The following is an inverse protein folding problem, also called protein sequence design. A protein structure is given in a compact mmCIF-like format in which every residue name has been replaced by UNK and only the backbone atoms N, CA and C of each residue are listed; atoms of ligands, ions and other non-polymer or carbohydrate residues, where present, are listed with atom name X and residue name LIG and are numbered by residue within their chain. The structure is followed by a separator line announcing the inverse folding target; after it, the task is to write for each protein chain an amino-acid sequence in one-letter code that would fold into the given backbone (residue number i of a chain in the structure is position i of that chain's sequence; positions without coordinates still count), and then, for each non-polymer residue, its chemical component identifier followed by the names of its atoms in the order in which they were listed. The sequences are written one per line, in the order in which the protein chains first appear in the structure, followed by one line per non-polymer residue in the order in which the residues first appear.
data_IF_087118649809
#
_entry.id   IF_087118649809
#
_cell.length_a   1.000
_cell.length_b   1.000
_cell.length_c   1.000
_cell.angle_alpha   90.00
_cell.angle_beta   90.00
_cell.angle_gamma   90.00
#
_symmetry.space_group_name_H-M   'P 1'
#
loop_
_entity.id
_entity.type
_entity.pdbx_description
1 polymer ?
#
# COMPACT_ATOMS: atom_id res chain seq x y z
N UNK A 1 -6.77 -20.33 -68.58
CA UNK A 1 -7.41 -21.48 -67.12
C UNK A 1 -6.79 -20.18 -66.55
N UNK A 2 -7.91 -19.80 -65.64
CA UNK A 2 -7.15 -18.39 -64.71
C UNK A 2 -7.87 -18.72 -63.59
N UNK A 3 -7.16 -19.03 -62.70
CA UNK A 3 -8.07 -19.00 -61.25
C UNK A 3 -7.32 -17.76 -60.38
N UNK A 4 -9.19 -17.51 -60.32
CA UNK A 4 -8.65 -16.24 -59.39
C UNK A 4 -8.59 -16.84 -57.96
N UNK A 5 -7.96 -16.05 -56.53
CA UNK A 5 -8.08 -15.76 -55.33
C UNK A 5 -9.04 -15.24 -54.91
N UNK A 6 -9.75 -15.74 -54.22
CA UNK A 6 -10.44 -14.93 -53.51
C UNK A 6 -10.09 -14.81 -51.83
N UNK A 7 -9.91 -13.94 -51.56
CA UNK A 7 -9.07 -13.15 -50.15
C UNK A 7 -10.49 -13.05 -49.37
N UNK A 8 -10.43 -14.04 -48.19
CA UNK A 8 -11.49 -13.56 -47.37
C UNK A 8 -11.10 -12.57 -46.10
N UNK A 9 -10.55 -11.45 -45.98
CA UNK A 9 -10.24 -11.02 -45.02
C UNK A 9 -11.53 -10.76 -43.75
N UNK A 10 -11.45 -11.30 -42.83
CA UNK A 10 -12.33 -10.88 -41.60
C UNK A 10 -11.76 -10.07 -40.54
N UNK A 11 -12.45 -8.81 -40.52
CA UNK A 11 -12.61 -8.19 -40.24
C UNK A 11 -12.85 -8.32 -38.72
N UNK A 12 -12.19 -8.18 -37.82
CA UNK A 12 -12.32 -8.16 -36.13
C UNK A 12 -13.06 -7.06 -36.16
N UNK A 13 -14.62 -6.99 -35.83
CA UNK A 13 -15.01 -5.28 -35.41
C UNK A 13 -14.94 -5.45 -33.78
N UNK A 14 -14.12 -4.66 -33.27
CA UNK A 14 -13.85 -4.27 -32.26
C UNK A 14 -15.70 -3.89 -31.44
N UNK A 15 -15.77 -4.91 -29.88
CA UNK A 15 -17.23 -4.14 -29.73
C UNK A 15 -16.51 -2.79 -28.60
N UNK A 16 -17.11 -1.79 -28.97
CA UNK A 16 -16.60 -0.65 -27.89
C UNK A 16 -17.31 -1.32 -26.44
N UNK A 17 -16.40 -0.97 -25.63
CA UNK A 17 -16.77 -1.17 -24.18
C UNK A 17 -18.18 -0.56 -23.89
N UNK A 18 -19.04 -1.07 -22.89
CA UNK A 18 -20.41 -0.57 -23.02
C UNK A 18 -20.80 0.94 -22.01
N UNK A 19 -21.08 1.89 -23.16
CA UNK A 19 -20.94 3.26 -23.12
C UNK A 19 -21.93 3.85 -21.68
N UNK A 20 -21.38 3.83 -20.88
CA UNK A 20 -21.80 5.37 -19.96
C UNK A 20 -22.88 6.10 -20.37
N UNK A 21 -24.49 5.87 -20.57
CA UNK A 21 -25.45 6.67 -20.54
C UNK A 21 -25.18 8.21 -20.35
N UNK A 22 -25.49 9.32 -20.73
CA UNK A 22 -25.88 10.48 -20.20
C UNK A 22 -26.91 10.51 -19.35
N UNK A 23 -27.67 9.67 -19.25
CA UNK A 23 -28.49 9.39 -18.04
C UNK A 23 -28.08 8.82 -16.66
N UNK A 24 -27.23 7.80 -16.74
CA UNK A 24 -26.24 7.10 -15.86
C UNK A 24 -25.20 8.21 -15.30
N UNK A 25 -24.52 9.74 -16.08
CA UNK A 25 -23.80 10.59 -15.61
C UNK A 25 -24.53 11.62 -14.73
N UNK A 26 -25.87 12.02 -15.55
CA UNK A 26 -26.79 12.72 -14.36
C UNK A 26 -27.20 12.59 -13.19
N UNK A 27 -27.36 10.89 -13.10
CA UNK A 27 -28.15 10.21 -11.91
C UNK A 27 -26.63 9.94 -11.46
N UNK A 28 -25.81 10.27 -11.41
CA UNK A 28 -24.43 10.16 -10.55
C UNK A 28 -23.83 11.31 -10.01
N UNK A 29 -23.83 12.54 -11.24
CA UNK A 29 -24.41 13.65 -10.36
C UNK A 29 -25.35 14.19 -9.49
N UNK A 30 -26.64 13.73 -9.50
CA UNK A 30 -28.11 14.05 -8.70
C UNK A 30 -27.35 13.51 -7.64
N UNK A 31 -26.53 12.37 -6.71
CA UNK A 31 -26.13 12.14 -5.38
C UNK A 31 -25.51 12.74 -4.87
N UNK A 32 -25.98 13.85 -4.09
CA UNK A 32 -24.99 14.33 -3.32
C UNK A 32 -23.65 13.45 -2.76
N UNK A 33 -22.52 14.22 -3.59
CA UNK A 33 -21.16 13.50 -3.31
C UNK A 33 -20.56 12.72 -2.10
N UNK A 34 -20.92 11.95 -1.53
CA UNK A 34 -19.93 11.48 -0.39
C UNK A 34 -18.96 10.62 -0.38
N UNK A 35 -18.23 11.92 -1.30
CA UNK A 35 -16.68 11.54 -1.50
C UNK A 35 -15.69 11.46 -0.49
N UNK A 36 -15.24 11.03 -0.18
CA UNK A 36 -13.93 11.01 0.38
C UNK A 36 -12.27 11.18 -0.52
N UNK A 37 -11.76 12.37 -0.16
CA UNK A 37 -10.85 13.17 -0.19
C UNK A 37 -9.63 12.49 0.63
N UNK A 38 -9.14 11.45 -0.34
CA UNK A 38 -7.31 10.65 -0.21
C UNK A 38 -6.34 11.65 0.09
N UNK A 39 -5.42 10.95 0.77
CA UNK A 39 -4.12 11.56 0.75
C UNK A 39 -2.69 10.73 0.52
N UNK A 40 -2.35 10.37 0.38
CA UNK A 40 -0.85 9.20 -0.31
C UNK A 40 0.49 10.15 -0.15
N UNK A 41 0.95 10.09 1.47
CA UNK A 41 1.84 11.19 1.68
C UNK A 41 3.85 10.41 1.01
N UNK A 42 3.94 10.29 -0.21
CA UNK A 42 5.31 10.11 -1.00
C UNK A 42 6.41 10.98 -0.21
N UNK A 43 6.95 10.26 0.91
CA UNK A 43 8.17 10.90 1.15
C UNK A 43 9.35 10.38 1.37
N UNK A 44 10.61 10.79 1.43
CA UNK A 44 11.95 10.31 1.60
C UNK A 44 11.99 10.10 3.20
N UNK A 45 13.06 9.35 3.99
CA UNK A 45 13.57 9.44 4.86
C UNK A 45 14.85 9.91 5.61
N UNK A 46 14.98 10.62 6.56
CA UNK A 46 16.50 11.29 6.78
C UNK A 46 17.08 9.91 8.22
N UNK A 47 17.95 10.03 8.31
CA UNK A 47 18.73 8.93 9.51
C UNK A 47 17.99 9.70 10.73
N UNK A 48 17.81 11.10 10.71
CA UNK A 48 17.39 11.62 12.26
C UNK A 48 15.66 10.80 11.93
N UNK A 49 15.45 9.81 12.96
CA UNK A 49 13.60 9.77 13.59
C UNK A 49 12.74 10.62 14.18
N UNK A 50 13.57 11.98 14.36
CA UNK A 50 12.60 13.14 15.06
C UNK A 50 12.17 14.07 13.92
N UNK A 51 13.20 14.14 13.26
CA UNK A 51 12.73 14.72 12.00
C UNK A 51 12.17 14.12 11.22
N UNK A 52 11.80 13.04 10.76
CA UNK A 52 11.05 12.34 9.55
C UNK A 52 9.68 12.19 10.61
N UNK A 53 9.41 12.30 11.82
CA UNK A 53 8.52 12.42 12.63
C UNK A 53 7.91 14.16 12.34
N UNK A 54 8.50 14.83 12.72
CA UNK A 54 8.17 16.29 12.08
C UNK A 54 7.55 16.11 11.27
N UNK A 55 8.07 15.91 9.95
CA UNK A 55 7.92 15.96 8.45
C UNK A 55 6.98 15.43 8.04
N UNK A 56 6.46 14.10 8.62
CA UNK A 56 5.27 13.55 8.79
C UNK A 56 4.04 14.02 9.30
N UNK A 57 4.10 14.36 10.26
CA UNK A 57 3.23 15.29 10.82
C UNK A 57 2.97 17.19 9.98
N UNK A 58 3.82 17.75 9.68
CA UNK A 58 3.79 18.77 8.69
C UNK A 58 2.86 18.37 7.60
N UNK A 59 3.50 17.36 6.58
CA UNK A 59 2.71 16.62 5.77
C UNK A 59 1.36 16.26 5.66
N UNK A 60 0.64 15.35 7.05
CA UNK A 60 -0.50 15.23 7.18
C UNK A 60 -1.15 16.56 7.42
N UNK A 61 -0.94 17.38 7.94
CA UNK A 61 -1.18 18.68 8.47
C UNK A 61 -1.57 19.43 6.82
N UNK A 62 -0.82 19.70 6.20
CA UNK A 62 -0.61 19.87 4.66
C UNK A 62 -1.70 19.60 3.90
N UNK A 63 -1.92 18.19 3.72
CA UNK A 63 -2.98 16.97 3.53
C UNK A 63 -4.36 17.51 3.89
N UNK A 64 -4.60 17.38 5.20
CA UNK A 64 -5.78 18.40 6.10
C UNK A 64 -6.18 19.27 5.23
N UNK A 65 -5.42 20.25 5.49
CA UNK A 65 -5.42 21.77 4.92
C UNK A 65 -5.92 21.99 3.71
N UNK A 66 -5.50 20.96 2.67
CA UNK A 66 -5.90 20.52 1.10
C UNK A 66 -7.25 19.84 1.05
N UNK A 67 -8.16 19.57 2.24
CA UNK A 67 -9.14 18.86 2.48
C UNK A 67 -9.49 17.12 2.50
N UNK A 68 -7.93 16.38 2.56
CA UNK A 68 -7.81 15.04 2.67
C UNK A 68 -8.18 15.17 3.87
N UNK A 69 -9.15 13.94 4.07
CA UNK A 69 -9.89 13.10 5.23
C UNK A 69 -9.60 11.57 5.61
N UNK A 70 -8.80 11.45 4.76
CA UNK A 70 -8.43 10.01 4.99
C UNK A 70 -7.13 9.77 4.44
N UNK A 71 -5.40 9.87 5.18
CA UNK A 71 -4.01 9.94 4.88
C UNK A 71 -3.50 8.57 5.40
N UNK A 72 -2.51 8.27 4.13
CA UNK A 72 -1.62 7.16 4.16
C UNK A 72 -0.28 7.88 3.98
N UNK A 73 0.69 7.21 5.26
CA UNK A 73 1.96 7.60 5.28
C UNK A 73 2.62 6.19 4.79
N UNK A 74 3.92 6.58 4.08
CA UNK A 74 4.66 5.24 3.64
C UNK A 74 5.14 4.23 5.09
N UNK A 75 5.26 2.94 4.51
CA UNK A 75 5.96 2.28 5.63
C UNK A 75 7.17 2.23 6.19
N UNK A 76 7.04 2.35 7.65
CA UNK A 76 8.21 2.31 8.41
C UNK A 76 9.00 4.22 8.57
N UNK A 77 7.99 5.03 7.98
CA UNK A 77 7.86 6.28 8.08
C UNK A 77 8.96 6.94 8.92
N UNK A 78 9.17 6.57 9.76
CA UNK A 78 10.13 7.13 10.82
C UNK A 78 11.59 7.13 11.18
N UNK A 79 11.97 5.84 10.19
CA UNK A 79 13.36 5.96 9.73
C UNK A 79 13.48 5.58 8.77
N UNK A 80 14.82 5.70 8.59
CA UNK A 80 15.55 5.04 6.88
C UNK A 80 15.02 3.10 7.27
N UNK A 81 14.96 2.90 5.65
CA UNK A 81 14.86 1.44 6.17
C UNK A 81 15.84 0.78 6.54
N UNK A 82 15.75 0.53 7.96
CA UNK A 82 17.18 -0.15 8.45
C UNK A 82 17.13 -1.43 8.23
N UNK A 83 16.23 -2.14 7.39
CA UNK A 83 15.91 -3.73 7.31
C UNK A 83 17.26 -4.41 6.27
N UNK A 84 18.05 -3.16 5.57
CA UNK A 84 19.28 -3.27 5.02
C UNK A 84 20.26 -4.09 5.42
N UNK A 85 20.65 -4.24 6.62
CA UNK A 85 21.44 -4.96 7.52
C UNK A 85 20.69 -5.29 8.55
N UNK A 86 21.37 -6.53 9.30
CA UNK A 86 20.75 -7.43 10.68
C UNK A 86 22.11 -6.52 11.74
N UNK A 87 21.12 -6.03 12.52
CA UNK A 87 21.85 -4.73 13.38
C UNK A 87 20.93 -4.84 15.01
N UNK A 88 21.29 -5.24 15.82
CA UNK A 88 20.89 -5.41 17.16
C UNK A 88 20.66 -3.75 17.75
N UNK A 89 21.79 -3.11 17.31
CA UNK A 89 21.32 -1.82 17.66
C UNK A 89 19.82 -0.68 17.04
N UNK A 90 19.55 -0.84 16.32
CA UNK A 90 18.65 -0.89 15.47
C UNK A 90 17.44 -1.29 16.13
N UNK A 91 16.68 -2.20 17.42
CA UNK A 91 15.96 -2.21 18.02
C UNK A 91 15.58 -1.36 19.26
N UNK A 92 16.45 -0.53 19.46
CA UNK A 92 16.42 1.07 20.45
C UNK A 92 15.43 1.95 19.43
N UNK A 93 15.39 1.79 18.27
CA UNK A 93 14.09 2.50 17.06
C UNK A 93 13.18 2.59 17.26
N UNK A 94 12.41 1.40 18.35
CA UNK A 94 10.93 0.95 18.32
C UNK A 94 10.33 1.78 19.00
N UNK A 95 8.84 1.91 18.92
CA UNK A 95 8.15 2.11 19.76
C UNK A 95 6.81 1.09 20.52
N UNK A 96 6.09 1.62 21.16
CA UNK A 96 4.88 0.82 21.77
C UNK A 96 3.87 1.25 21.05
N UNK A 97 2.85 0.63 20.96
CA UNK A 97 1.48 1.44 20.21
C UNK A 97 0.32 1.56 21.40
N UNK A 98 0.04 2.34 21.82
CA UNK A 98 0.38 3.62 21.86
C UNK A 98 1.87 3.79 21.85
N UNK A 99 2.20 5.25 21.21
CA UNK A 99 3.97 5.63 21.68
C UNK A 99 3.96 6.92 21.17
N UNK A 100 5.24 7.39 21.31
CA UNK A 100 5.53 8.91 20.50
C UNK A 100 4.82 9.18 19.18
N UNK A 101 4.98 8.50 18.39
CA UNK A 101 4.25 8.47 16.82
C UNK A 101 2.99 8.90 16.98
N UNK A 102 2.53 7.96 17.33
CA UNK A 102 0.96 7.82 17.30
C UNK A 102 0.39 8.72 18.58
N UNK A 103 0.97 9.64 19.35
CA UNK A 103 0.56 10.68 20.08
C UNK A 103 0.68 11.93 19.36
N UNK A 104 1.64 12.46 18.94
CA UNK A 104 2.00 13.32 17.63
C UNK A 104 1.17 13.24 16.81
N UNK A 105 0.46 12.07 15.92
CA UNK A 105 -0.54 12.17 14.78
C UNK A 105 -1.99 12.07 15.24
N UNK A 106 -1.70 12.06 16.54
CA UNK A 106 -3.32 12.23 17.02
C UNK A 106 -3.62 13.16 17.19
N UNK A 107 -2.74 14.21 17.94
CA UNK A 107 -3.03 15.68 18.03
C UNK A 107 -3.73 16.44 16.60
N UNK A 108 -2.81 16.00 15.75
CA UNK A 108 -3.44 16.30 14.21
C UNK A 108 -4.82 15.75 13.97
N UNK A 109 -4.69 14.35 13.80
CA UNK A 109 -5.89 13.52 13.98
C UNK A 109 -7.13 14.40 14.35
N UNK A 110 -6.81 14.75 15.82
CA UNK A 110 -8.31 15.37 16.67
C UNK A 110 -8.46 16.90 16.03
N UNK A 111 -7.30 17.68 15.79
CA UNK A 111 -7.63 19.51 15.17
C UNK A 111 -8.05 19.11 13.73
N UNK A 112 -7.90 18.17 12.87
CA UNK A 112 -8.60 18.65 11.91
C UNK A 112 -9.61 17.49 11.37
N UNK A 113 -10.14 16.40 12.28
CA UNK A 113 -10.96 15.23 11.94
C UNK A 113 -10.65 14.35 11.15
N UNK A 114 -9.72 13.48 10.90
CA UNK A 114 -9.07 12.82 9.99
C UNK A 114 -9.08 11.14 10.45
N UNK A 115 -8.53 10.43 9.25
CA UNK A 115 -8.24 9.30 9.63
C UNK A 115 -6.84 9.18 9.08
N UNK A 116 -5.62 8.49 9.56
CA UNK A 116 -4.51 8.30 9.44
C UNK A 116 -3.77 6.87 9.52
N UNK A 117 -3.30 6.30 8.38
CA UNK A 117 -2.53 4.73 8.75
C UNK A 117 -0.85 4.98 8.52
N UNK A 118 -0.02 4.95 9.61
CA UNK A 118 0.82 4.89 9.97
C UNK A 118 1.39 3.67 10.25
N UNK A 119 2.28 3.17 9.93
CA UNK A 119 3.23 2.34 9.61
C UNK A 119 4.49 2.43 10.48
N UNK A 120 4.68 1.63 11.48
CA UNK A 120 5.60 1.81 12.48
C UNK A 120 6.61 0.41 12.78
N UNK A 121 7.44 0.35 13.89
CA UNK A 121 8.35 -0.45 14.33
C UNK A 121 7.61 -1.14 15.69
N UNK A 122 6.76 -1.52 15.61
CA UNK A 122 6.39 -1.77 17.05
C UNK A 122 6.82 -2.92 18.27
N UNK A 123 7.52 -2.11 19.29
CA UNK A 123 7.35 -3.22 20.27
C UNK A 123 6.19 -3.28 21.00
N UNK A 124 5.71 -4.67 20.83
CA UNK A 124 5.03 -5.26 21.48
C UNK A 124 4.92 -5.90 22.89
N UNK A 125 6.22 -6.73 22.94
CA UNK A 125 7.14 -7.00 24.59
C UNK A 125 7.69 -6.90 24.20
N UNK A 126 9.15 -7.23 25.39
CA UNK A 126 10.77 -7.70 25.64
C UNK A 126 10.69 -8.55 24.12
N UNK A 127 11.71 -8.80 23.30
CA UNK A 127 12.30 -9.62 22.35
C UNK A 127 10.88 -10.04 21.25
N UNK A 128 9.96 -8.97 21.22
CA UNK A 128 8.78 -9.36 20.23
C UNK A 128 8.23 -7.97 19.76
N UNK A 129 8.88 -8.45 18.64
CA UNK A 129 8.11 -6.39 17.63
C UNK A 129 7.59 -6.96 16.24
N UNK A 130 6.69 -5.93 15.73
CA UNK A 130 6.10 -6.36 14.17
C UNK A 130 6.48 -5.18 13.76
N UNK A 131 6.10 -4.68 12.48
CA UNK A 131 5.60 -4.16 11.30
C UNK A 131 4.26 -3.99 11.70
N UNK A 132 4.12 -2.98 12.53
CA UNK A 132 2.79 -2.72 12.14
C UNK A 132 1.83 -1.32 11.88
N UNK A 133 0.98 -1.31 10.97
CA UNK A 133 0.31 0.07 10.74
C UNK A 133 -0.89 0.14 11.79
N UNK A 134 -0.70 1.33 12.40
CA UNK A 134 -1.68 2.04 13.43
C UNK A 134 -2.68 2.95 12.47
N UNK A 135 -4.13 2.28 12.66
CA UNK A 135 -5.64 3.00 12.24
C UNK A 135 -5.32 4.02 13.36
N UNK A 136 -5.52 5.62 12.84
CA UNK A 136 -5.62 6.76 13.63
C UNK A 136 -6.96 6.82 13.40
N UNK A 137 -8.03 7.44 14.31
CA UNK A 137 -9.52 7.76 13.74
C UNK A 137 -9.92 8.88 14.53
N UNK A 138 -10.39 10.08 14.47
CA UNK A 138 -10.82 11.04 15.30
C UNK A 138 -11.71 10.31 16.17
N UNK A 139 -12.82 9.88 15.62
CA UNK A 139 -14.23 9.11 15.90
C UNK A 139 -13.51 8.08 16.42
N UNK A 140 -12.55 7.88 17.32
CA UNK A 140 -12.40 6.60 17.91
C UNK A 140 -12.43 6.74 19.84
N UNK A 141 -13.42 6.10 19.75
CA UNK A 141 -13.39 6.08 21.90
C UNK A 141 -12.24 5.94 22.47
N UNK A 142 -11.03 5.85 22.01
CA UNK A 142 -9.49 5.23 22.27
C UNK A 142 -9.18 6.73 22.48
N UNK A 143 -8.11 6.69 24.04
CA UNK A 143 -7.79 8.27 23.91
C UNK A 143 -6.94 8.89 23.34
N UNK A 144 -6.04 7.53 22.84
CA UNK A 144 -4.80 7.50 21.77
C UNK A 144 -5.50 8.03 20.50
N UNK A 145 -6.90 7.90 20.13
CA UNK A 145 -7.54 7.55 18.90
C UNK A 145 -7.09 6.32 17.99
N UNK A 146 -6.50 5.47 18.21
CA UNK A 146 -6.07 4.01 18.05
C UNK A 146 -7.64 3.38 17.79
N UNK A 147 -7.94 3.13 15.78
CA UNK A 147 -9.16 3.13 16.08
C UNK A 147 -8.84 1.13 15.62
N UNK A 148 -7.43 0.97 15.02
CA UNK A 148 -7.45 -0.85 14.99
C UNK A 148 -5.79 -0.54 14.70
N UNK A 149 -5.13 -1.95 14.40
CA UNK A 149 -3.80 -2.30 14.28
C UNK A 149 -3.69 -3.38 13.69
N UNK A 150 -2.93 -3.40 12.71
CA UNK A 150 -2.45 -4.49 10.99
C UNK A 150 -0.94 -4.66 11.24
N UNK A 151 -0.59 -5.53 11.89
CA UNK A 151 0.67 -6.24 11.70
C UNK A 151 0.86 -7.25 10.29
N UNK A 152 1.79 -6.64 9.96
CA UNK A 152 2.17 -7.32 8.54
C UNK A 152 2.52 -8.95 9.11
N UNK A 153 1.50 -9.58 7.77
CA UNK A 153 1.53 -11.10 7.65
C UNK A 153 2.91 -11.64 7.03
N UNK A 154 3.26 -11.15 5.78
CA UNK A 154 4.09 -12.04 5.59
C UNK A 154 5.46 -10.74 5.25
N UNK A 155 6.24 -11.52 5.93
CA UNK A 155 7.77 -10.67 6.44
C UNK A 155 8.48 -11.06 4.85
N UNK A 156 9.05 -10.28 4.32
CA UNK A 156 10.33 -10.21 3.51
C UNK A 156 11.41 -11.21 4.10
N UNK A 157 12.71 -11.35 3.33
CA UNK A 157 13.65 -12.06 3.26
C UNK A 157 14.56 -12.53 2.40
N UNK A 158 14.97 -11.15 1.74
CA UNK A 158 15.85 -10.73 0.54
C UNK A 158 17.07 -10.19 0.91
N UNK A 159 17.71 -10.07 -0.41
CA UNK A 159 18.67 -9.07 0.33
C UNK A 159 18.65 -7.92 0.17
N UNK A 160 18.91 -6.95 1.19
CA UNK A 160 18.78 -5.74 1.61
C UNK A 160 17.40 -5.41 2.14
N UNK A 161 16.60 -6.46 2.31
CA UNK A 161 15.08 -6.36 2.82
C UNK A 161 14.65 -7.80 3.86
N UNK A 162 16.10 -7.85 4.93
CA UNK A 162 15.84 -8.68 6.21
C UNK A 162 15.45 -8.26 6.85
N UNK A 163 14.20 -8.40 6.83
CA UNK A 163 13.14 -8.18 7.20
C UNK A 163 12.95 -9.09 8.72
N UNK A 164 12.88 -10.28 8.28
CA UNK A 164 13.26 -11.58 9.08
C UNK A 164 13.82 -11.64 11.04
N UNK A 165 14.64 -11.06 10.43
CA UNK A 165 15.68 -10.58 11.76
C UNK A 165 14.39 -9.53 13.05
N UNK A 166 14.23 -8.77 12.31
CA UNK A 166 13.00 -7.75 13.28
C UNK A 166 12.14 -8.16 14.05
N UNK A 167 11.63 -8.76 12.88
CA UNK A 167 10.01 -8.93 12.84
C UNK A 167 9.65 -9.97 13.01
N UNK A 168 8.60 -10.14 13.91
CA UNK A 168 7.88 -11.28 14.11
C UNK A 168 6.62 -11.26 12.82
N UNK A 169 5.74 -12.72 12.20
CA UNK A 169 4.96 -12.13 11.05
C UNK A 169 3.51 -11.90 12.16
N UNK A 170 2.75 -11.05 11.51
CA UNK A 170 1.37 -10.43 12.30
C UNK A 170 0.38 -12.03 12.73
N UNK A 171 0.09 -11.44 14.13
CA UNK A 171 -0.97 -12.41 14.48
C UNK A 171 -2.26 -12.26 14.86
N UNK A 172 -2.92 -11.13 13.97
CA UNK A 172 -4.09 -10.38 13.81
C UNK A 172 -5.20 -11.10 12.59
N UNK A 173 -4.32 -11.48 11.77
CA UNK A 173 -4.87 -11.98 10.41
C UNK A 173 -5.38 -10.53 9.81
N UNK A 174 -6.06 -11.05 8.30
CA UNK A 174 -6.08 -9.78 7.87
C UNK A 174 -7.70 -9.03 8.39
N UNK A 175 -7.64 -7.86 8.04
CA UNK A 175 -9.14 -7.04 8.49
C UNK A 175 -9.45 -5.87 7.88
N UNK A 176 -10.51 -5.96 7.54
CA UNK A 176 -11.19 -4.54 7.51
C UNK A 176 -11.70 -3.55 8.71
N UNK A 177 -11.71 -2.69 8.65
CA UNK A 177 -12.31 -1.35 9.61
C UNK A 177 -12.94 -0.47 9.15
N UNK A 178 -14.15 -0.58 10.11
CA UNK A 178 -14.67 0.93 9.96
C UNK A 178 -14.59 1.81 10.69
N UNK A 179 -14.35 3.32 9.52
CA UNK A 179 -13.70 4.15 10.04
C UNK A 179 -14.76 5.75 9.75
N UNK A 180 -14.28 6.42 10.41
CA UNK A 180 -15.52 7.99 9.66
C UNK A 180 -15.23 8.13 8.49
N UNK A 181 -14.20 7.75 7.95
CA UNK A 181 -13.83 7.89 6.68
C UNK A 181 -14.37 6.59 5.46
N UNK A 182 -14.76 5.96 6.17
CA UNK A 182 -15.63 4.88 5.40
C UNK A 182 -14.24 3.67 5.58
N UNK A 183 -15.31 2.14 4.94
CA UNK A 183 -14.26 1.11 5.34
C UNK A 183 -13.31 0.73 5.11
N UNK A 184 -12.02 0.89 5.52
CA UNK A 184 -11.11 0.37 4.76
C UNK A 184 -9.93 -0.78 5.45
N UNK A 185 -9.28 -1.56 4.22
CA UNK A 185 -8.22 -2.21 4.86
C UNK A 185 -6.71 -1.77 4.52
N UNK A 186 -6.26 -2.39 5.27
CA UNK A 186 -4.51 -2.01 5.42
C UNK A 186 -3.49 -3.26 5.68
N UNK A 187 -2.83 -3.64 4.40
CA UNK A 187 -1.94 -4.46 3.93
C UNK A 187 -0.47 -3.60 4.13
N UNK A 188 0.32 -4.06 4.78
CA UNK A 188 1.58 -3.95 4.44
C UNK A 188 2.99 -4.16 3.54
N UNK A 189 3.44 -3.55 2.81
CA UNK A 189 4.29 -4.00 1.56
C UNK A 189 4.92 -5.16 1.00
N UNK A 190 5.00 -6.35 2.06
CA UNK A 190 5.30 -7.38 1.18
C UNK A 190 3.93 -8.56 1.07
N UNK A 191 2.70 -7.59 1.56
CA UNK A 191 1.45 -8.67 1.58
C UNK A 191 0.63 -8.31 0.69
N UNK A 192 1.72 -7.07 -0.05
CA UNK A 192 0.81 -6.53 -1.55
C UNK A 192 0.91 -8.06 -2.90
N UNK A 193 1.87 -8.73 -2.82
CA UNK A 193 2.25 -9.67 -3.78
C UNK A 193 1.26 -10.85 -3.49
N UNK A 194 0.07 -11.24 -2.79
CA UNK A 194 -0.84 -12.06 -2.13
C UNK A 194 -1.90 -11.65 -2.28
N UNK A 195 -2.43 -12.61 -3.21
CA UNK A 195 -3.63 -12.03 -3.75
C UNK A 195 -4.68 -12.01 -2.60
N UNK A 196 -4.65 -13.09 -1.61
CA UNK A 196 -5.56 -14.00 -0.72
C UNK A 196 -5.14 -12.87 0.37
N UNK A 197 -4.40 -12.01 0.86
CA UNK A 197 -4.23 -10.84 1.87
C UNK A 197 -5.68 -9.96 1.23
N UNK A 198 -5.39 -9.73 0.09
CA UNK A 198 -6.16 -8.62 -0.33
C UNK A 198 -7.68 -9.13 -0.65
N UNK A 199 -8.51 -10.38 -0.69
CA UNK A 199 -9.47 -11.03 -1.09
C UNK A 199 -9.75 -10.91 0.08
N UNK A 200 -9.12 -11.08 1.48
CA UNK A 200 -9.99 -11.69 2.57
C UNK A 200 -10.27 -10.72 3.32
N UNK A 201 -9.31 -9.48 2.96
CA UNK A 201 -9.78 -8.00 3.50
C UNK A 201 -10.89 -7.63 2.88
N UNK A 202 -10.68 -7.39 1.61
CA UNK A 202 -12.28 -6.98 0.73
C UNK A 202 -13.21 -7.81 1.30
N UNK A 203 -13.26 -9.25 1.52
CA UNK A 203 -14.36 -9.94 1.88
C UNK A 203 -14.82 -10.09 3.12
N UNK A 204 -14.16 -9.04 4.49
CA UNK A 204 -14.55 -8.89 5.16
C UNK A 204 -14.96 -7.08 5.19
N UNK A 205 -14.96 -6.34 4.04
CA UNK A 205 -15.84 -5.49 3.99
C UNK A 205 -14.56 -4.10 3.54
N UNK A 206 -14.16 -4.44 3.17
CA UNK A 206 -13.26 -3.23 2.95
C UNK A 206 -13.39 -2.75 1.43
N UNK A 207 -14.03 -1.41 0.96
CA UNK A 207 -14.02 -0.57 0.40
C UNK A 207 -12.86 0.26 -0.43
N UNK A 208 -11.71 0.53 0.71
CA UNK A 208 -10.62 1.04 0.20
C UNK A 208 -9.22 -0.27 0.63
N UNK A 209 -8.22 -0.93 -0.18
CA UNK A 209 -7.50 -1.23 0.02
C UNK A 209 -5.78 -0.01 0.25
N UNK A 210 -5.38 -0.41 1.52
CA UNK A 210 -3.79 0.64 1.55
C UNK A 210 -2.97 -0.07 1.78
N UNK A 211 -1.77 0.27 1.18
CA UNK A 211 -0.59 -0.69 0.73
C UNK A 211 0.57 0.58 1.32
N UNK A 212 1.05 1.02 2.49
CA UNK A 212 2.01 1.58 2.34
C UNK A 212 3.32 0.41 2.45
N UNK A 213 4.28 1.32 2.01
CA UNK A 213 5.49 0.38 1.34
C UNK A 213 6.81 0.93 1.68
N UNK A 214 7.48 0.29 1.36
CA UNK A 214 8.53 0.89 1.45
C UNK A 214 9.93 -0.32 0.36
N UNK A 215 9.66 -0.09 -0.84
CA UNK A 215 10.04 -1.02 -2.23
C UNK A 215 11.23 0.35 -2.83
N UNK A 216 11.83 -0.48 -3.50
CA UNK A 216 12.73 -0.12 -4.65
C UNK A 216 13.53 -0.87 -5.33
N UNK A 217 14.25 -0.21 -6.33
CA UNK A 217 15.69 -0.81 -7.36
C UNK A 217 16.96 -1.22 -6.19
N UNK A 218 17.23 -2.16 -6.31
CA UNK A 218 19.05 -2.43 -6.32
C UNK A 218 19.51 -1.74 -7.33
N UNK A 219 21.03 -0.99 -7.21
CA UNK A 219 21.03 0.19 -8.21
C UNK A 219 21.34 -1.01 -9.33
N UNK A 220 22.43 -1.68 -8.76
CA UNK A 220 22.93 -3.04 -9.82
C UNK A 220 21.90 -4.00 -10.42
N UNK A 221 21.12 -3.92 -10.53
CA UNK A 221 19.75 -4.28 -11.16
C UNK A 221 18.86 -3.36 -11.99
N UNK A 222 18.78 -2.34 -11.48
CA UNK A 222 17.71 -1.24 -12.28
C UNK A 222 17.96 -1.59 -13.52
N UNK A 223 19.22 -1.15 -14.25
CA UNK A 223 19.32 -1.14 -15.76
C UNK A 223 18.68 -2.40 -16.28
N UNK A 224 19.22 -3.92 -16.03
CA UNK A 224 18.22 -4.82 -16.46
C UNK A 224 16.73 -4.93 -16.16
N UNK A 225 16.40 -5.09 -14.94
CA UNK A 225 14.92 -5.67 -14.45
C UNK A 225 14.58 -4.66 -13.81
N UNK A 226 14.37 -3.02 -13.42
CA UNK A 226 13.97 -2.02 -13.20
C UNK A 226 12.58 -1.82 -13.81
N UNK A 227 12.35 -1.60 -14.82
CA UNK A 227 11.07 -1.63 -15.53
C UNK A 227 10.07 -2.86 -15.15
N UNK A 228 10.54 -4.31 -15.10
CA UNK A 228 9.51 -5.19 -14.95
C UNK A 228 9.28 -5.36 -13.55
N UNK A 229 10.12 -4.87 -12.87
CA UNK A 229 9.77 -4.76 -11.52
C UNK A 229 8.93 -3.94 -10.38
N UNK A 230 9.09 -2.56 -11.40
CA UNK A 230 7.96 -1.46 -11.15
C UNK A 230 6.45 -1.91 -11.74
N UNK A 231 6.44 -2.40 -12.83
CA UNK A 231 5.77 -2.65 -13.39
C UNK A 231 4.57 -4.08 -12.97
N UNK A 232 5.34 -4.46 -12.78
CA UNK A 232 5.02 -5.82 -11.79
C UNK A 232 4.31 -5.58 -10.69
N UNK A 233 4.97 -4.75 -9.81
CA UNK A 233 4.51 -3.99 -8.74
C UNK A 233 3.28 -3.53 -8.80
N UNK A 234 3.26 -2.61 -9.80
CA UNK A 234 2.00 -1.61 -10.12
C UNK A 234 1.22 -2.50 -10.69
N UNK A 235 0.88 -3.40 -11.37
CA UNK A 235 0.33 -4.91 -12.21
C UNK A 235 -0.65 -5.60 -11.02
N UNK A 236 -0.04 -5.59 -9.84
CA UNK A 236 -0.52 -6.81 -8.88
C UNK A 236 -1.24 -6.34 -8.54
N UNK A 237 -1.26 -4.87 -7.82
CA UNK A 237 -2.00 -3.97 -6.74
C UNK A 237 -3.25 -3.69 -7.15
N UNK A 238 -3.30 -3.21 -9.06
CA UNK A 238 -3.82 -3.20 -9.90
C UNK A 238 -5.32 -4.38 -10.10
N UNK A 239 -4.25 -5.68 -10.31
CA UNK A 239 -5.54 -6.56 -9.73
C UNK A 239 -6.17 -7.25 -9.03
N UNK A 240 -5.62 -5.88 -7.53
CA UNK A 240 -6.68 -6.31 -6.68
C UNK A 240 -7.94 -5.69 -6.71
N UNK A 241 -7.42 -4.50 -6.78
CA UNK A 241 -8.71 -3.27 -6.84
C UNK A 241 -9.32 -4.52 -7.98
N UNK A 242 -9.14 -4.55 -9.22
CA UNK A 242 -10.11 -5.28 -10.03
C UNK A 242 -10.96 -6.37 -9.62
N UNK A 243 -9.96 -7.08 -9.03
CA UNK A 243 -10.34 -8.54 -8.89
C UNK A 243 -11.43 -8.85 -7.65
N UNK A 244 -11.66 -7.23 -6.59
CA UNK A 244 -12.23 -7.42 -5.14
C UNK A 244 -13.38 -5.97 -5.85
N UNK A 245 -13.50 -5.58 -6.83
CA UNK A 245 -14.12 -4.28 -6.96
C UNK A 245 -14.15 -3.06 -5.45
N UNK A 246 -12.86 -2.98 -5.67
CA UNK A 246 -12.73 -1.73 -4.82
C UNK A 246 -11.60 -1.02 -5.53
N UNK A 247 -11.56 0.44 -4.35
CA UNK A 247 -10.38 1.18 -5.00
C UNK A 247 -9.20 0.42 -4.06
N UNK A 248 -7.59 1.12 -4.54
CA UNK A 248 -6.53 0.73 -4.44
C UNK A 248 -5.75 1.74 -3.96
N UNK A 249 -4.93 1.82 -2.61
CA UNK A 249 -4.13 3.18 -2.72
C UNK A 249 -2.43 2.56 -2.16
N UNK A 250 -1.69 2.85 -2.92
CA UNK A 250 -0.29 2.41 -2.62
C UNK A 250 0.86 3.52 -2.46
N UNK A 251 1.42 3.39 -1.51
CA UNK A 251 2.20 4.74 -0.77
C UNK A 251 3.70 3.87 -0.74
N UNK A 252 4.42 4.43 -1.13
CA UNK A 252 5.60 4.40 -1.55
C UNK A 252 6.55 5.41 -0.73
N UNK A 253 7.75 5.06 -0.45
CA UNK A 253 8.63 6.30 -0.17
C UNK A 253 9.62 6.37 -1.28
N UNK A 254 10.37 7.38 -1.13
CA UNK A 254 11.40 7.80 -2.22
C UNK A 254 12.47 8.25 -2.09
N UNK A 255 13.84 8.31 -2.56
CA UNK A 255 14.93 8.34 -2.64
C UNK A 255 15.68 7.06 -2.57
N UNK A 256 17.08 7.93 -2.49
CA UNK A 256 18.53 6.41 -2.46
C UNK A 256 18.62 6.55 -0.40
N UNK A 257 18.60 5.22 -0.24
CA UNK A 257 18.95 4.88 1.06
C UNK A 257 20.01 4.06 1.27
N UNK A 258 21.25 4.23 2.11
CA UNK A 258 22.46 3.54 1.86
C UNK A 258 22.46 2.41 2.78
N UNK A 259 22.57 1.42 3.15
CA UNK A 259 22.68 1.22 4.37
C UNK A 259 24.44 1.51 4.94
N UNK A 260 24.50 1.59 6.33
CA UNK A 260 25.63 2.24 7.13
C UNK A 260 26.31 0.91 7.05
N UNK A 261 27.85 0.96 6.25
CA UNK A 261 28.59 -0.10 6.18
C UNK A 261 29.73 -0.27 7.40
N UNK A 262 29.56 0.52 8.60
CA UNK A 262 30.32 1.06 9.51
C UNK A 262 30.13 -0.25 10.70
N UNK A 263 29.40 -1.32 10.30
CA UNK A 263 28.98 -2.16 11.30
C UNK A 263 28.45 -3.70 10.64
N UNK A 264 28.66 -3.61 9.40
CA UNK A 264 28.58 -5.25 8.62
C UNK A 264 29.83 -5.84 9.24
N UNK A 265 29.07 -7.02 9.72
CA UNK A 265 29.81 -8.13 10.05
C UNK A 265 29.92 -8.68 8.87
N UNK A 266 31.18 -9.27 8.31
CA UNK A 266 31.42 -9.80 6.96
C UNK A 266 30.67 -10.68 6.46
N UNK A 267 29.45 -10.45 5.65
CA UNK A 267 29.01 -11.19 4.68
C UNK A 267 30.02 -11.03 2.89
N UNK A 268 30.85 -11.97 2.54
CA UNK A 268 31.39 -11.92 1.63
C UNK A 268 30.75 -11.84 0.62
N UNK A 269 30.64 -10.87 -0.48
CA UNK A 269 29.65 -10.48 -1.44
C UNK A 269 30.07 -11.99 -2.85
N UNK A 270 29.04 -12.61 -2.78
CA UNK A 270 29.25 -13.77 -3.92
C UNK A 270 29.17 -13.11 -5.33
N UNK A 271 29.26 -13.35 -6.41
CA UNK A 271 29.11 -13.16 -8.03
C UNK A 271 27.25 -12.66 -8.01
N UNK A 272 27.23 -11.36 -7.92
CA UNK A 272 25.81 -11.07 -8.03
C UNK A 272 24.85 -10.07 -6.39
N UNK A 273 25.75 -10.43 -5.81
CA UNK A 273 25.61 -9.96 -4.37
C UNK A 273 25.51 -8.26 -4.30
N UNK A 274 24.15 -8.17 -4.00
CA UNK A 274 23.99 -6.67 -3.68
C UNK A 274 24.64 -6.20 -2.01
N UNK A 275 25.68 -5.33 -2.28
CA UNK A 275 25.97 -4.76 -0.79
C UNK A 275 25.47 -3.78 -0.32
N UNK A 276 25.78 -3.43 0.86
CA UNK A 276 24.76 -2.55 1.79
C UNK A 276 25.35 -0.94 1.10
N UNK A 277 26.73 -0.95 0.64
CA UNK A 277 27.08 0.23 0.24
C UNK A 277 26.38 0.57 -1.27
N UNK A 278 25.59 -0.38 -1.76
CA UNK A 278 24.62 0.04 -2.84
C UNK A 278 23.49 1.13 -2.67
N UNK A 279 22.88 0.29 -1.46
CA UNK A 279 21.95 0.64 -0.96
C UNK A 279 20.44 0.35 -1.84
N UNK A 280 19.36 1.01 -1.22
CA UNK A 280 18.43 0.74 -2.50
C UNK A 280 17.60 2.33 -3.04
N UNK A 281 17.40 2.11 -3.94
CA UNK A 281 16.74 3.53 -4.59
C UNK A 281 15.35 3.21 -4.41
N UNK A 282 14.54 3.95 -3.11
CA UNK A 282 12.86 3.58 -3.42
C UNK A 282 12.44 4.26 -4.24
N UNK A 283 11.84 3.77 -5.11
CA UNK A 283 11.15 4.60 -6.59
C UNK A 283 10.20 4.89 -6.45
N UNK A 284 9.36 5.36 -5.19
CA UNK A 284 8.35 6.46 -5.35
C UNK A 284 7.30 5.44 -6.03
N UNK A 285 6.58 6.47 -6.96
CA UNK A 285 5.55 6.02 -8.06
C UNK A 285 4.08 5.97 -7.38
N UNK A 286 4.61 6.03 -6.10
CA UNK A 286 2.68 6.10 -5.71
C UNK A 286 0.86 6.27 -5.93
N UNK A 287 0.35 5.56 -5.97
CA UNK A 287 -0.79 5.69 -7.34
C UNK A 287 -1.75 5.36 -6.16
N UNK A 288 -2.81 5.89 -7.05
CA UNK A 288 -4.65 5.25 -6.69
C UNK A 288 -5.17 4.77 -7.61
N UNK A 289 -6.22 3.49 -7.47
CA UNK A 289 -6.35 3.07 -8.72
C UNK A 289 -8.22 2.73 -7.92
N UNK A 290 -8.88 2.98 -9.30
CA UNK A 290 -10.33 2.98 -8.58
C UNK A 290 -10.77 1.28 -9.18
N UNK A 291 -12.09 0.94 -8.49
CA UNK A 291 -12.50 -0.78 -8.51
C UNK A 291 -12.45 -1.42 -10.11
N UNK A 292 -11.74 -0.35 -11.24
CA UNK A 292 -11.38 -1.16 -12.62
C UNK A 292 -10.12 -1.17 -12.40
N UNK A 293 -9.15 -0.71 -11.62
CA UNK A 293 -7.77 -1.17 -12.13
C UNK A 293 -7.19 0.40 -12.74
N UNK A 294 -7.66 1.20 -13.38
CA UNK A 294 -7.34 2.38 -13.37
C UNK A 294 -6.89 3.41 -12.62
N UNK A 295 -5.65 3.90 -12.99
CA UNK A 295 -4.78 4.71 -12.13
C UNK A 295 -5.41 6.63 -12.30
N UNK A 296 -5.89 6.42 -11.35
CA UNK A 296 -6.55 7.92 -11.23
C UNK A 296 -5.64 8.99 -10.52
N UNK A 297 -4.50 8.64 -9.83
CA UNK A 297 -3.71 9.56 -9.81
C UNK A 297 -2.55 8.88 -9.52
N UNK A 298 -1.32 9.60 -9.75
CA UNK A 298 0.12 8.94 -9.60
C UNK A 298 1.28 10.04 -9.31
N UNK A 299 1.92 9.90 -8.45
CA UNK A 299 3.33 10.52 -8.35
C UNK A 299 4.47 10.03 -8.91
N UNK A 300 5.60 11.24 -9.03
CA UNK A 300 6.59 11.20 -9.92
C UNK A 300 7.71 9.49 -8.83
N UNK A 301 8.54 9.49 -9.99
CA UNK A 301 9.54 8.17 -9.34
C UNK A 301 10.70 9.08 -8.21
N UNK A 302 10.67 10.16 -8.29
CA UNK A 302 12.09 11.44 -7.89
C UNK A 302 11.77 12.14 -7.03
N UNK A 303 10.24 12.48 -6.44
CA UNK A 303 10.08 13.10 -5.62
C UNK A 303 8.93 13.22 -4.33
N UNK A 304 9.38 14.21 -3.09
CA UNK A 304 8.57 14.39 -2.50
C UNK A 304 7.10 15.11 -2.76
N UNK A 305 6.13 14.21 -3.00
CA UNK A 305 4.69 14.87 -3.18
C UNK A 305 3.55 13.86 -1.78
N UNK A 306 2.57 14.93 -2.10
CA UNK A 306 1.73 14.72 -1.70
C UNK A 306 0.47 14.12 -2.74
N UNK A 307 0.06 13.27 -3.43
CA UNK A 307 -1.09 12.72 -3.77
C UNK A 307 -2.21 12.47 -3.51
N UNK A 308 -3.22 13.12 -4.03
CA UNK A 308 -4.70 13.23 -3.97
C UNK A 308 -5.77 12.72 -5.20
N UNK A 309 -6.83 12.11 -4.19
CA UNK A 309 -8.05 11.85 -5.00
C UNK A 309 -9.18 11.84 -4.24
N UNK A 310 -10.22 11.57 -4.78
CA UNK A 310 -11.93 11.98 -4.10
C UNK A 310 -12.31 10.38 -4.52
N UNK A 311 -12.40 9.91 -3.27
CA UNK A 311 -13.26 8.39 -3.56
C UNK A 311 -14.54 8.32 -3.62
N UNK A 312 -15.58 8.03 -4.57
CA UNK A 312 -16.73 7.90 -4.08
C UNK A 312 -16.95 6.54 -3.58
N UNK A 313 -17.52 6.45 -2.87
CA UNK A 313 -18.32 4.77 -2.51
C UNK A 313 -18.83 3.99 -3.04
N UNK A 314 -20.07 5.18 -3.92
CA UNK A 314 -21.24 4.42 -4.86
C UNK A 314 -19.84 3.42 -6.09
N UNK A 315 -19.25 3.94 -6.52
CA UNK A 315 -18.55 3.51 -7.56
C UNK A 315 -18.28 2.20 -7.56
N UNK A 316 -17.81 1.66 -5.64
CA UNK A 316 -17.78 0.16 -5.68
C UNK A 316 -18.48 -0.81 -5.54
N UNK A 317 -19.99 -0.16 -5.30
CA UNK A 317 -21.17 -0.45 -5.63
C UNK A 317 -21.91 -0.65 -6.81
N UNK A 318 -21.47 -0.01 -7.54
CA UNK A 318 -21.50 0.11 -8.66
C UNK A 318 -20.77 -1.23 -9.66
N UNK A 319 -19.30 -1.44 -9.50
CA UNK A 319 -18.78 -2.10 -10.24
C UNK A 319 -18.48 -3.52 -9.66
N UNK A 320 -19.26 -3.50 -8.41
CA UNK A 320 -19.61 -4.86 -8.15
C UNK A 320 -21.08 -5.51 -8.40
N UNK A 321 -21.99 -4.70 -8.69
CA UNK A 321 -22.82 -4.69 -9.31
C UNK A 321 -22.95 -4.96 -10.60
N UNK A 322 -21.86 -4.73 -11.81
CA UNK A 322 -21.76 -4.79 -13.13
C UNK A 322 -21.20 -5.74 -13.60
N UNK A 323 -20.34 -6.01 -12.67
CA UNK A 323 -18.70 -6.97 -12.32
C UNK A 323 -19.16 -7.66 -11.33
N UNK A 324 -19.75 -8.98 -11.12
CA UNK A 324 -20.05 -9.07 -10.24
C UNK A 324 -18.83 -10.55 -9.65
N UNK A 325 -17.78 -10.58 -9.90
CA UNK A 325 -16.75 -10.81 -9.53
C UNK A 325 -16.93 -11.13 -7.83
N UNK A 326 -17.25 -11.27 -6.75
CA UNK A 326 -17.55 -11.16 -5.41
C UNK A 326 -18.62 -12.39 -5.39
N UNK A 327 -20.25 -12.34 -6.21
CA UNK A 327 -21.34 -12.91 -6.10
C UNK A 327 -20.76 -14.65 -7.00
N UNK A 328 -20.22 -14.35 -7.79
CA UNK A 328 -19.98 -15.45 -8.77
C UNK A 328 -18.53 -16.73 -8.18
N UNK A 329 -18.17 -16.32 -7.66
CA UNK A 329 -16.96 -16.79 -6.76
C UNK A 329 -17.39 -18.32 -6.21
N UNK A 330 -17.05 -19.16 -6.77
CA UNK A 330 -16.95 -20.64 -6.19
C UNK A 330 -16.21 -21.43 -5.22
N UNK A 331 -16.62 -20.84 -4.59
CA UNK A 331 -16.60 -21.47 -3.02
C UNK A 331 -16.50 -22.46 -2.61
N UNK A 332 -17.07 -23.64 -3.07
CA UNK A 332 -17.18 -25.00 -3.18
C UNK A 332 -15.74 -25.31 -3.96
N UNK A 333 -15.09 -24.43 -4.49
CA UNK A 333 -13.84 -25.32 -5.06
C UNK A 333 -12.69 -24.59 -4.53
N UNK A 334 -12.11 -23.79 -3.83
CA UNK A 334 -11.37 -23.08 -3.36
C UNK A 334 -10.62 -23.87 -1.94
N UNK A 335 -11.19 -25.02 -1.81
CA UNK A 335 -10.46 -25.73 -0.37
C UNK A 335 -9.29 -25.82 -0.78
N UNK A 336 -8.51 -26.19 -1.54
CA UNK A 336 -7.05 -26.05 -2.01
C UNK A 336 -6.12 -25.03 -1.55
N UNK A 337 -6.73 -23.64 -1.57
CA UNK A 337 -5.94 -22.81 -1.29
C UNK A 337 -4.85 -22.55 0.05
N UNK A 338 -5.33 -23.16 0.87
CA UNK A 338 -4.50 -23.25 2.15
C UNK A 338 -3.44 -24.21 1.98
N UNK A 339 -3.24 -25.03 1.04
CA UNK A 339 -2.07 -26.01 0.71
C UNK A 339 -0.87 -25.49 0.25
N UNK A 340 0.06 -25.23 0.92
CA UNK A 340 1.48 -24.64 -0.12
C UNK A 340 1.58 -25.21 -1.70
N UNK A 341 1.19 -26.53 -1.58
CA UNK A 341 1.08 -27.17 -3.13
C UNK A 341 -0.07 -28.09 -3.14
N UNK A 342 0.12 -28.52 -4.40
CA UNK A 342 -1.95 -29.52 -4.83
C UNK A 342 -1.02 -30.48 -5.32
N UNK A 343 -0.62 -31.81 -5.02
CA UNK A 343 -0.36 -32.81 -5.43
C UNK A 343 -1.38 -33.76 -6.82
#
# INVERSE_FOLDING_TARGET
MSLGMLSSGSRITARAAPFITPEMELKLQMTSSNTTRVALIQMSCAPDTQANLDKAVARVREAALAGAKLICLPELFRAQYFCQREDHALFATTESIPGPSTAALSEVVREYSLVVIASLFERRAPGLYHNTAAILDHASTNPDNIASIYRKMHIPDDPLYYEKFYFTPGDLGFRAQKTSAGPIGTLVCWDQWYPEGARITALKGAETLFFPTAIGWHPSEKVEFGERQYDAWQTIQRAHAIANGVFVCAVNRVGHEHGDVTHSGVNMPGPGSHTPEDGLEFWGGSFIADPFGRIIAKASHDKEEILYADLDPAEVETTRQHWPFLRDRRIDAYGGITSRFLD
#
